data_IF_979828761552
#
_entry.id   IF_979828761552
#
_cell.length_a   1.000
_cell.length_b   1.000
_cell.length_c   1.000
_cell.angle_alpha   90.00
_cell.angle_beta   90.00
_cell.angle_gamma   90.00
#
_symmetry.space_group_name_H-M   'P 1'
#
loop_
_entity.id
_entity.type
_entity.pdbx_description
1 polymer ?
#
# COMPACT_ATOMS: atom_id res chain seq x y z
N UNK A 1 -16.07 -1.69 -2.40
CA UNK A 1 -14.74 -2.50 -2.63
C UNK A 1 -14.35 -2.82 -4.19
N UNK A 2 -14.85 -3.74 -4.32
CA UNK A 2 -14.42 -4.06 -6.02
C UNK A 2 -14.13 -2.56 -6.91
N UNK A 3 -14.56 -1.60 -7.27
CA UNK A 3 -14.38 -0.43 -7.75
C UNK A 3 -13.97 0.37 -7.47
N UNK A 4 -13.31 0.38 -5.94
CA UNK A 4 -12.13 1.10 -5.33
C UNK A 4 -11.00 0.27 -5.84
N UNK A 5 -10.55 -1.03 -5.90
CA UNK A 5 -9.32 -2.03 -6.11
C UNK A 5 -9.67 -1.63 -7.82
N UNK A 6 -10.35 -1.86 -8.20
CA UNK A 6 -10.02 -1.33 -10.27
C UNK A 6 -9.71 0.23 -10.56
N UNK A 7 -10.06 1.27 -9.44
CA UNK A 7 -10.17 2.58 -9.68
C UNK A 7 -9.19 2.80 -9.29
N UNK A 8 -8.50 2.24 -8.09
CA UNK A 8 -7.23 3.11 -6.90
C UNK A 8 -5.63 3.64 -7.49
N UNK A 9 -5.56 3.19 -8.68
CA UNK A 9 -4.18 3.72 -9.59
C UNK A 9 -4.92 4.77 -10.79
N UNK A 10 -6.09 4.91 -10.93
CA UNK A 10 -6.47 6.06 -12.41
C UNK A 10 -5.93 7.34 -11.96
N UNK A 11 -6.18 7.76 -11.30
CA UNK A 11 -6.05 9.28 -11.01
C UNK A 11 -4.59 9.48 -11.07
N UNK A 12 -3.36 8.24 -10.31
CA UNK A 12 -2.00 8.74 -10.39
C UNK A 12 -1.75 8.57 -11.77
N UNK A 13 -2.59 7.60 -12.69
CA UNK A 13 -1.78 6.89 -13.69
C UNK A 13 -2.44 7.93 -15.32
N UNK A 14 -3.78 8.09 -14.75
CA UNK A 14 -4.30 8.76 -15.81
C UNK A 14 -4.31 10.76 -15.76
N UNK A 15 -4.18 10.91 -14.55
CA UNK A 15 -4.25 12.13 -14.33
C UNK A 15 -5.75 12.67 -14.22
N UNK A 16 -6.87 12.05 -13.65
CA UNK A 16 -8.48 12.01 -13.54
C UNK A 16 -8.71 12.41 -12.45
N UNK A 17 -9.44 13.32 -12.37
CA UNK A 17 -9.92 13.79 -10.93
C UNK A 17 -11.10 13.11 -10.26
N UNK A 18 -10.79 12.44 -9.11
CA UNK A 18 -11.61 11.83 -8.30
C UNK A 18 -13.25 11.54 -8.79
N UNK A 19 -13.79 12.97 -8.48
CA UNK A 19 -14.64 13.47 -8.50
C UNK A 19 -15.50 13.51 -9.99
N UNK A 20 -14.86 13.44 -10.65
CA UNK A 20 -15.39 12.83 -12.30
C UNK A 20 -15.39 11.50 -12.29
N UNK A 21 -15.25 10.68 -11.15
CA UNK A 21 -15.54 9.23 -11.74
C UNK A 21 -16.62 8.47 -11.68
N UNK A 22 -17.05 7.71 -13.21
CA UNK A 22 -18.68 7.97 -12.79
C UNK A 22 -18.79 6.22 -11.95
N UNK A 23 -18.64 6.58 -10.22
CA UNK A 23 -19.25 5.65 -8.99
C UNK A 23 -19.65 6.41 -8.08
N UNK A 24 -20.14 6.10 -7.14
CA UNK A 24 -20.46 6.54 -5.66
C UNK A 24 -19.71 7.20 -4.78
N UNK A 25 -20.12 8.31 -4.40
CA UNK A 25 -19.08 9.50 -3.07
C UNK A 25 -18.50 8.47 -2.42
N UNK A 26 -18.79 7.26 -1.83
CA UNK A 26 -17.58 6.55 -1.03
C UNK A 26 -16.64 5.87 -1.54
N UNK A 27 -17.18 5.62 -3.24
CA UNK A 27 -15.71 5.40 -4.14
C UNK A 27 -15.07 6.21 -4.29
N UNK A 28 -15.55 7.49 -4.86
CA UNK A 28 -14.83 8.39 -5.21
C UNK A 28 -13.85 9.14 -3.61
N UNK A 29 -14.49 9.00 -2.92
CA UNK A 29 -13.54 8.91 -1.29
C UNK A 29 -12.21 8.34 -1.24
N UNK A 30 -12.48 7.00 -1.36
CA UNK A 30 -11.74 5.75 -1.11
C UNK A 30 -10.90 6.21 -2.21
N UNK A 31 -10.72 6.24 -3.51
CA UNK A 31 -10.07 6.26 -4.63
C UNK A 31 -9.50 7.77 -4.21
N UNK A 32 -9.72 9.26 -3.80
CA UNK A 32 -9.44 10.48 -3.78
C UNK A 32 -7.97 10.09 -2.29
N UNK A 33 -8.20 9.33 -1.28
CA UNK A 33 -7.57 9.33 -0.15
C UNK A 33 -6.27 8.18 -0.87
N UNK A 34 -6.56 7.21 -1.56
CA UNK A 34 -5.68 6.36 -2.02
C UNK A 34 -4.42 6.94 -3.23
N UNK A 35 -4.97 8.64 -3.69
CA UNK A 35 -3.99 9.18 -4.80
C UNK A 35 -2.83 9.53 -3.94
N UNK A 36 -1.33 9.23 -3.84
CA UNK A 36 -0.51 9.97 -3.30
C UNK A 36 -0.22 11.28 -4.00
N UNK A 37 -0.02 12.62 -3.20
CA UNK A 37 0.53 13.40 -3.32
C UNK A 37 1.63 13.91 -2.68
N UNK A 38 2.15 14.47 -3.04
CA UNK A 38 3.40 15.65 -1.78
C UNK A 38 2.64 17.16 -2.16
N UNK A 39 2.14 17.89 -1.14
CA UNK A 39 1.84 19.19 -0.83
C UNK A 39 3.16 20.11 -0.78
N UNK A 40 2.90 21.64 -1.36
CA UNK A 40 3.76 22.27 -1.14
C UNK A 40 4.38 22.91 0.44
N UNK A 41 5.33 22.31 0.29
CA UNK A 41 6.42 22.38 1.78
C UNK A 41 6.61 21.27 2.59
N UNK A 42 6.29 19.88 1.61
CA UNK A 42 6.04 18.66 2.80
C UNK A 42 7.68 17.92 2.05
N UNK A 43 8.09 17.42 2.84
CA UNK A 43 9.14 16.56 2.23
C UNK A 43 8.39 15.28 1.93
N UNK A 44 8.95 14.35 1.25
CA UNK A 44 8.19 13.21 0.83
C UNK A 44 7.82 12.34 1.99
N UNK A 45 9.05 12.19 3.29
CA UNK A 45 8.73 11.35 4.26
C UNK A 45 7.20 11.70 5.25
N UNK A 46 7.03 13.31 5.29
CA UNK A 46 6.20 13.96 5.88
C UNK A 46 4.28 13.51 4.85
N UNK A 47 4.77 13.76 3.45
CA UNK A 47 3.43 13.33 2.55
C UNK A 47 3.43 11.72 2.91
N UNK A 48 4.47 10.64 2.61
CA UNK A 48 3.83 9.59 3.20
C UNK A 48 3.26 9.48 4.50
N UNK A 49 3.65 9.98 5.47
CA UNK A 49 3.34 10.06 7.06
C UNK A 49 2.04 10.25 6.65
N UNK A 50 1.43 11.33 6.40
CA UNK A 50 -0.08 12.01 6.19
C UNK A 50 -0.72 10.70 5.42
N UNK A 51 -0.80 10.53 3.85
CA UNK A 51 -1.53 10.07 3.49
C UNK A 51 -1.48 8.42 4.11
N UNK A 52 -0.37 7.74 4.43
CA UNK A 52 -0.85 6.44 5.39
C UNK A 52 -1.95 6.76 6.34
N UNK A 53 -2.18 8.04 7.08
CA UNK A 53 -2.93 7.89 8.41
C UNK A 53 -3.71 8.35 8.02
N UNK A 54 -4.45 9.18 6.67
CA UNK A 54 -5.36 9.63 5.90
C UNK A 54 -6.23 8.40 5.55
N UNK A 55 -5.86 7.39 5.12
CA UNK A 55 -6.01 6.07 4.74
C UNK A 55 -6.85 5.49 6.00
N UNK A 56 -6.59 5.98 6.99
CA UNK A 56 -7.51 5.08 7.92
C UNK A 56 -9.27 5.86 7.75
N UNK A 57 -9.54 6.61 7.49
CA UNK A 57 -10.58 7.88 7.23
C UNK A 57 -11.46 6.39 6.19
N UNK A 58 -10.88 5.99 5.64
CA UNK A 58 -11.98 4.84 4.64
C UNK A 58 -11.05 3.40 4.78
N UNK A 59 -13.05 2.59 5.13
CA UNK A 59 -11.97 1.05 5.12
C UNK A 59 -11.54 0.72 4.26
N UNK A 60 -12.84 1.13 2.77
CA UNK A 60 -12.11 0.58 1.48
C UNK A 60 -10.74 0.98 1.11
N UNK A 61 -10.23 2.07 1.27
CA UNK A 61 -8.92 2.51 0.88
C UNK A 61 -8.28 1.76 1.66
N UNK A 62 -7.98 1.74 3.15
CA UNK A 62 -7.09 1.17 4.15
C UNK A 62 -7.07 -0.32 3.40
N UNK A 63 -8.36 -1.02 3.30
CA UNK A 63 -8.26 -2.46 2.82
C UNK A 63 -7.42 -2.47 1.29
N UNK A 64 -7.90 -1.53 0.91
CA UNK A 64 -7.46 -1.80 -1.04
C UNK A 64 -5.98 -1.43 -1.11
N UNK A 65 -5.50 -0.79 -0.10
CA UNK A 65 -4.32 -0.86 0.09
C UNK A 65 -3.23 -2.05 0.37
N UNK A 66 -3.96 -2.37 1.61
CA UNK A 66 -3.19 -3.85 2.19
C UNK A 66 -3.47 -5.02 0.86
N UNK A 67 -4.29 -5.08 0.37
CA UNK A 67 -4.48 -5.77 -0.73
C UNK A 67 -3.59 -5.97 -2.36
N UNK A 68 -3.58 -4.43 -2.57
CA UNK A 68 -2.38 -3.61 -3.59
C UNK A 68 -1.00 -3.92 -2.55
N UNK A 69 -0.87 -3.86 -2.20
CA UNK A 69 0.36 -3.93 -1.41
C UNK A 69 1.25 -5.96 -1.07
N UNK A 70 -0.16 -6.60 -0.56
CA UNK A 70 0.30 -8.31 -0.87
C UNK A 70 0.21 -8.21 -2.07
N UNK A 71 -0.31 -8.25 -3.11
CA UNK A 71 -0.07 -7.80 -4.73
C UNK A 71 0.88 -8.14 -5.75
N UNK A 72 1.45 -6.41 -4.96
CA UNK A 72 2.86 -6.06 -5.42
C UNK A 72 3.94 -6.70 -5.39
N UNK A 73 3.95 -7.14 -3.32
CA UNK A 73 5.44 -8.10 -2.91
C UNK A 73 5.23 -9.10 -3.80
N UNK A 74 4.23 -9.84 -4.58
CA UNK A 74 3.91 -11.04 -4.63
C UNK A 74 4.85 -11.28 -6.51
N UNK A 75 4.86 -10.20 -6.99
CA UNK A 75 5.42 -10.06 -8.53
C UNK A 75 6.70 -9.35 -8.34
N UNK A 76 6.86 -8.76 -7.90
CA UNK A 76 8.07 -7.57 -7.60
C UNK A 76 9.72 -8.05 -7.73
N UNK A 77 10.22 -9.33 -6.98
CA UNK A 77 11.03 -9.71 -7.39
C UNK A 77 11.90 -9.84 -9.06
N UNK A 78 11.15 -10.21 -9.55
CA UNK A 78 11.03 -10.63 -11.09
C UNK A 78 10.98 -9.36 -11.42
N UNK A 79 10.41 -7.85 -11.15
CA UNK A 79 9.90 -7.00 -12.33
C UNK A 79 10.69 -5.52 -11.55
N UNK A 80 11.05 -5.72 -10.08
CA UNK A 80 11.82 -4.15 -9.62
C UNK A 80 12.97 -4.51 -9.31
N UNK A 81 14.22 -3.29 -10.19
CA UNK A 81 15.25 -3.07 -9.62
C UNK A 81 15.91 -3.28 -7.94
N UNK A 82 17.13 -3.96 -8.13
CA UNK A 82 17.37 -3.87 -6.48
C UNK A 82 17.12 -2.77 -5.28
N UNK A 83 17.19 -1.56 -6.12
CA UNK A 83 17.14 -0.05 -5.43
C UNK A 83 15.52 0.01 -4.85
N UNK A 84 14.84 -0.09 -5.95
CA UNK A 84 13.45 -0.55 -5.78
C UNK A 84 12.96 -1.46 -5.03
N UNK A 85 13.27 -2.19 -4.63
CA UNK A 85 13.21 -3.18 -4.06
C UNK A 85 13.25 -3.22 -2.84
N UNK A 86 14.85 -2.49 -2.30
CA UNK A 86 14.57 -2.17 -0.75
C UNK A 86 13.72 -0.73 -0.40
N UNK A 87 13.51 0.09 -1.41
CA UNK A 87 13.02 1.05 -0.79
C UNK A 87 11.74 0.48 -0.89
N UNK A 88 11.11 -0.42 -1.43
CA UNK A 88 9.74 -1.33 -1.57
C UNK A 88 9.47 -1.58 -0.15
N UNK A 89 10.75 -2.28 -0.04
CA UNK A 89 10.10 -3.48 1.54
C UNK A 89 10.67 -2.58 2.80
N UNK A 90 11.48 -1.00 2.57
CA UNK A 90 11.26 -0.43 3.66
C UNK A 90 10.20 0.33 4.27
N UNK A 91 9.41 0.62 2.92
CA UNK A 91 7.88 1.16 2.83
C UNK A 91 6.85 0.46 3.46
N UNK A 92 7.38 -1.21 3.26
CA UNK A 92 6.41 -2.17 3.51
C UNK A 92 6.33 -2.25 5.45
N UNK A 93 7.65 -2.54 5.54
CA UNK A 93 7.83 -2.48 7.22
C UNK A 93 7.27 -0.58 7.86
N UNK A 94 8.05 0.16 7.68
CA UNK A 94 7.65 1.44 8.13
C UNK A 94 6.45 2.18 8.09
N UNK A 95 5.46 1.95 6.79
CA UNK A 95 4.17 2.44 7.08
C UNK A 95 3.16 1.06 6.61
N UNK A 96 3.29 0.12 5.58
CA UNK A 96 2.27 -0.89 5.39
C UNK A 96 1.70 -1.95 6.74
N UNK A 97 2.85 -2.37 7.17
CA UNK A 97 2.55 -3.18 8.41
C UNK A 97 1.96 -2.05 9.80
N UNK A 98 2.53 -1.30 9.84
CA UNK A 98 1.53 -0.62 11.24
C UNK A 98 0.34 -0.26 10.62
N UNK A 99 0.21 0.07 9.45
CA UNK A 99 -1.46 0.87 8.64
C UNK A 99 -2.40 -0.64 8.85
N UNK A 100 -1.55 -1.86 8.76
CA UNK A 100 -2.58 -3.34 8.89
C UNK A 100 -2.59 -3.45 10.40
N UNK A 101 -1.75 -3.10 11.18
CA UNK A 101 -2.33 -2.99 12.75
C UNK A 101 -3.16 -1.88 13.09
N UNK A 102 -3.30 -0.57 12.91
CA UNK A 102 -4.02 0.45 12.73
C UNK A 102 -5.74 0.03 12.49
N UNK A 103 -5.41 -0.73 11.35
CA UNK A 103 -6.72 -1.60 10.53
C UNK A 103 -7.54 -2.42 11.30
N UNK A 104 -6.72 -3.35 11.76
CA UNK A 104 -7.04 -4.37 12.52
C UNK A 104 -7.75 -4.01 13.95
N UNK A 105 -7.01 -3.04 14.65
CA UNK A 105 -8.01 -2.17 16.08
C UNK A 105 -8.71 -1.20 15.30
N UNK A 106 -8.81 -0.98 14.28
CA UNK A 106 -10.06 -0.08 13.85
C UNK A 106 -11.31 -0.95 13.46
N UNK A 107 -11.01 -2.11 13.00
CA UNK A 107 -12.10 -3.11 12.14
C UNK A 107 -12.19 -4.83 12.66
N UNK A 108 -12.19 -4.43 14.16
CA UNK A 108 -11.92 -5.99 14.41
C UNK A 108 -12.67 -7.16 13.82
N UNK A 109 -13.85 -6.77 12.79
CA UNK A 109 -14.24 -8.34 12.05
C UNK A 109 -13.65 -8.75 10.66
N UNK A 110 -12.58 -7.66 10.50
CA UNK A 110 -11.56 -7.99 9.24
C UNK A 110 -10.30 -9.08 9.43
N UNK A 111 -10.42 -9.33 10.99
CA UNK A 111 -9.15 -9.97 10.93
C UNK A 111 -8.42 -11.20 10.50
N UNK A 112 -9.54 -11.95 10.38
CA UNK A 112 -8.94 -13.01 9.10
C UNK A 112 -8.45 -12.54 8.04
N UNK A 113 -9.04 -12.14 7.67
CA UNK A 113 -8.13 -11.67 5.95
C UNK A 113 -7.30 -10.68 6.67
N UNK A 114 -6.99 -9.88 6.95
CA UNK A 114 -5.79 -8.77 7.67
C UNK A 114 -4.68 -10.16 8.13
N UNK A 115 -5.03 -11.05 8.70
CA UNK A 115 -3.98 -12.18 9.38
C UNK A 115 -3.40 -12.57 8.18
N UNK A 116 -4.29 -12.88 6.99
CA UNK A 116 -3.96 -14.02 5.79
C UNK A 116 -2.89 -12.52 4.99
N UNK A 117 -3.45 -11.33 5.13
CA UNK A 117 -2.49 -10.40 3.97
C UNK A 117 -1.26 -10.41 4.58
N UNK A 118 -0.84 -10.29 6.32
CA UNK A 118 -0.03 -9.77 7.16
C UNK A 118 1.19 -11.05 6.74
N UNK A 119 0.71 -12.42 6.88
CA UNK A 119 1.24 -13.61 6.93
C UNK A 119 2.11 -13.59 5.68
N UNK A 120 1.46 -13.59 4.56
CA UNK A 120 1.41 -13.41 3.02
C UNK A 120 2.51 -12.42 2.82
N UNK A 121 2.53 -11.04 3.16
CA UNK A 121 3.34 -9.85 2.85
C UNK A 121 4.62 -10.10 3.93
N UNK A 122 4.89 -10.69 4.87
CA UNK A 122 5.89 -11.21 5.80
C UNK A 122 6.78 -11.84 5.10
N UNK A 123 6.17 -13.19 4.92
CA UNK A 123 6.77 -14.67 4.29
C UNK A 123 7.68 -14.07 2.95
N UNK A 124 6.71 -13.38 1.99
CA UNK A 124 7.06 -12.66 0.79
C UNK A 124 8.56 -11.95 1.27
N UNK A 125 8.41 -10.52 1.61
CA UNK A 125 9.36 -9.86 2.25
C UNK A 125 10.58 -10.28 2.69
N UNK A 126 10.23 -10.97 3.43
CA UNK A 126 11.85 -11.62 4.53
C UNK A 126 12.36 -12.87 3.62
N UNK A 127 11.46 -13.45 2.61
CA UNK A 127 12.34 -14.23 1.91
C UNK A 127 13.18 -13.58 0.90
N UNK A 128 12.53 -12.56 0.46
CA UNK A 128 13.54 -11.64 -0.37
C UNK A 128 14.76 -10.74 0.35
N UNK A 129 14.59 -10.17 1.37
CA UNK A 129 15.47 -10.09 2.27
C UNK A 129 16.62 -11.16 2.71
N UNK A 130 16.42 -12.09 2.99
CA UNK A 130 17.31 -12.96 3.73
C UNK A 130 18.36 -13.25 1.81
N UNK A 131 17.61 -13.63 1.10
CA UNK A 131 18.27 -13.70 -0.73
C UNK A 131 19.25 -12.55 -1.05
N UNK A 132 18.59 -11.73 -0.79
CA UNK A 132 19.42 -10.10 -1.49
C UNK A 132 20.86 -10.41 -0.22
N UNK A 133 20.46 -10.62 1.04
CA UNK A 133 21.64 -10.59 2.25
C UNK A 133 22.75 -11.89 1.30
N UNK A 134 22.34 -12.91 0.99
CA UNK A 134 23.52 -13.94 0.66
C UNK A 134 23.65 -13.47 -0.05
N UNK A 135 23.38 -12.67 -1.61
CA UNK A 135 23.81 -12.15 -2.31
C UNK A 135 25.08 -11.21 -2.03
N UNK A 136 24.77 -10.15 -1.10
CA UNK A 136 25.84 -9.04 -0.72
C UNK A 136 26.49 -9.86 -0.14
N UNK A 137 26.78 -11.07 0.77
CA UNK A 137 27.83 -11.45 1.44
C UNK A 137 28.50 -12.50 0.68
N UNK A 138 28.20 -12.72 -0.57
CA UNK A 138 29.26 -13.36 -1.63
C UNK A 138 29.58 -12.85 -2.44
N UNK A 139 29.93 -11.25 -2.27
CA UNK A 139 30.75 -10.44 -3.54
C UNK A 139 31.92 -9.98 -2.65
#
# INVERSE_FOLDING_TARGET
>A
MIATILLHDVCEDCGVNPNELPVSDTVKHAVDLMTFRVMEGETKEIAKNRYYNMLLQSREAAMTKLIDRCHNVSSMAGTFSVEKLKSYIEETWHYVLPLLRKVKNQYPEDSDILFVLKYHIISVVDSIEATMQVFEENK
#
